data_IF_311914635975
#
_entry.id   IF_311914635975
#
_cell.length_a   1.000
_cell.length_b   1.000
_cell.length_c   1.000
_cell.angle_alpha   90.00
_cell.angle_beta   90.00
_cell.angle_gamma   90.00
#
_symmetry.space_group_name_H-M   'P 1'
#
loop_
_entity.id
_entity.type
_entity.pdbx_description
1 polymer ?
#
# COMPACT_ATOMS: atom_id res chain seq x y z
N UNK A 1 -39.80 84.72 -7.43
CA UNK A 1 -39.13 84.39 -6.33
C UNK A 1 -38.45 82.80 -7.22
N UNK A 2 -37.33 83.11 -6.80
CA UNK A 2 -37.11 82.19 -7.03
C UNK A 2 -36.06 81.32 -7.37
N UNK A 3 -35.19 81.29 -8.65
CA UNK A 3 -33.86 81.00 -8.87
C UNK A 3 -33.25 80.33 -7.86
N UNK A 4 -32.85 78.92 -8.36
CA UNK A 4 -31.43 78.98 -9.17
C UNK A 4 -30.14 79.17 -8.14
N UNK A 5 -28.92 78.13 -8.42
CA UNK A 5 -27.73 78.17 -8.42
C UNK A 5 -26.69 76.82 -8.05
N UNK A 6 -26.35 76.44 -9.08
CA UNK A 6 -24.75 76.32 -9.05
C UNK A 6 -24.50 75.23 -7.82
N UNK A 7 -22.55 74.79 -8.49
CA UNK A 7 -22.03 74.78 -9.59
C UNK A 7 -20.88 73.86 -9.38
N UNK A 8 -20.46 73.14 -10.31
CA UNK A 8 -18.98 73.15 -10.50
C UNK A 8 -18.42 71.90 -9.72
N UNK A 9 -17.43 70.89 -10.49
CA UNK A 9 -16.01 70.77 -10.73
C UNK A 9 -15.48 69.54 -11.55
N UNK A 10 -14.99 69.31 -12.71
CA UNK A 10 -13.99 68.42 -13.05
C UNK A 10 -14.47 67.26 -13.88
N UNK A 11 -14.26 67.29 -15.22
CA UNK A 11 -13.47 67.38 -16.29
C UNK A 11 -12.26 65.96 -15.41
N UNK A 12 -11.86 65.13 -16.62
CA UNK A 12 -11.90 65.41 -17.82
C UNK A 12 -11.57 63.74 -18.77
N UNK A 13 -12.06 63.66 -20.13
CA UNK A 13 -11.38 63.02 -21.01
C UNK A 13 -11.57 61.62 -21.45
N UNK A 14 -13.02 61.45 -21.71
CA UNK A 14 -13.03 59.83 -22.62
C UNK A 14 -12.59 60.66 -24.24
N UNK A 15 -11.85 59.74 -25.00
CA UNK A 15 -11.24 60.03 -25.97
C UNK A 15 -11.63 58.74 -27.04
N UNK A 16 -12.55 59.29 -27.84
CA UNK A 16 -13.40 58.22 -28.87
C UNK A 16 -12.14 57.54 -29.81
N UNK A 17 -12.67 56.22 -29.97
CA UNK A 17 -12.77 56.04 -31.46
C UNK A 17 -13.34 54.20 -31.71
N UNK A 18 -14.20 55.01 -32.21
CA UNK A 18 -15.33 53.14 -32.60
C UNK A 18 -14.58 52.60 -33.70
N UNK A 19 -14.06 51.79 -33.91
CA UNK A 19 -14.90 51.03 -34.78
C UNK A 19 -14.67 49.38 -35.00
N UNK A 20 -16.07 48.89 -35.37
CA UNK A 20 -16.31 48.10 -35.51
C UNK A 20 -16.14 46.63 -36.05
N UNK A 21 -16.14 45.12 -35.26
CA UNK A 21 -16.46 43.99 -35.94
C UNK A 21 -15.28 43.37 -36.67
N UNK A 22 -15.02 42.06 -36.59
CA UNK A 22 -15.68 40.46 -37.12
C UNK A 22 -14.42 39.49 -36.57
N UNK A 23 -15.09 38.48 -35.89
CA UNK A 23 -15.37 37.13 -36.01
C UNK A 23 -13.58 36.58 -35.67
N UNK A 24 -13.63 35.95 -34.57
CA UNK A 24 -12.69 34.53 -34.05
C UNK A 24 -12.36 34.24 -32.92
N UNK A 25 -13.48 33.15 -32.72
CA UNK A 25 -13.62 32.74 -31.50
C UNK A 25 -12.45 31.43 -31.42
N UNK A 26 -11.19 32.04 -31.59
CA UNK A 26 -10.13 31.08 -30.86
C UNK A 26 -10.17 30.93 -29.56
N UNK A 27 -10.81 29.81 -29.29
CA UNK A 27 -10.50 29.24 -27.66
C UNK A 27 -9.03 28.87 -27.17
N UNK A 28 -8.62 29.12 -26.53
CA UNK A 28 -7.04 29.09 -25.90
C UNK A 28 -7.67 27.72 -24.95
N UNK A 29 -7.73 26.60 -25.47
CA UNK A 29 -7.81 25.25 -25.26
C UNK A 29 -6.26 25.62 -24.34
N UNK A 30 -5.81 25.18 -22.87
CA UNK A 30 -5.47 24.82 -22.14
C UNK A 30 -4.81 23.53 -22.79
N UNK A 31 -3.56 23.79 -22.99
CA UNK A 31 -3.16 21.71 -23.32
C UNK A 31 -2.15 21.72 -21.79
N UNK A 32 -2.86 21.11 -20.59
CA UNK A 32 -2.45 20.43 -19.73
C UNK A 32 -1.45 19.02 -20.44
N UNK A 33 -0.45 19.17 -21.08
CA UNK A 33 0.68 17.95 -21.38
C UNK A 33 0.04 16.80 -20.53
N UNK A 34 -0.64 16.08 -21.37
CA UNK A 34 -0.61 14.44 -20.78
C UNK A 34 0.72 14.16 -20.58
N UNK A 35 1.15 13.90 -19.34
CA UNK A 35 2.25 13.61 -19.11
C UNK A 35 2.70 12.30 -19.61
N UNK A 36 3.11 12.24 -21.07
CA UNK A 36 3.37 11.13 -21.61
C UNK A 36 3.88 9.66 -20.50
N UNK A 37 3.03 8.96 -20.62
CA UNK A 37 3.49 7.54 -20.11
C UNK A 37 4.04 7.49 -21.05
N UNK A 38 5.52 7.08 -19.80
CA UNK A 38 6.77 6.70 -20.73
C UNK A 38 6.49 4.93 -21.57
N UNK A 39 6.47 5.45 -22.83
CA UNK A 39 5.73 4.04 -23.56
C UNK A 39 6.85 2.66 -23.53
N UNK A 40 6.63 1.95 -22.43
CA UNK A 40 7.66 0.54 -22.51
C UNK A 40 7.48 -0.48 -23.89
N UNK A 41 8.49 -0.26 -24.37
CA UNK A 41 9.20 -0.78 -25.90
C UNK A 41 9.09 -1.89 -25.51
N UNK A 42 9.90 -2.32 -24.11
CA UNK A 42 10.51 -3.76 -24.25
C UNK A 42 10.99 -4.29 -22.93
N UNK A 43 11.17 -5.25 -22.68
CA UNK A 43 11.06 -5.91 -21.19
C UNK A 43 12.00 -4.87 -20.04
N UNK A 44 13.33 -4.11 -20.96
CA UNK A 44 14.01 -3.25 -20.01
C UNK A 44 13.16 -2.17 -19.31
N UNK A 45 12.19 -1.61 -20.41
CA UNK A 45 11.62 -0.59 -19.93
C UNK A 45 10.61 -1.01 -18.31
N UNK A 46 10.56 -2.52 -18.33
CA UNK A 46 9.51 -2.67 -17.18
C UNK A 46 9.97 -2.19 -15.90
N UNK A 47 11.17 -1.68 -15.79
CA UNK A 47 11.84 -1.05 -14.67
C UNK A 47 11.29 0.41 -14.26
N UNK A 48 10.73 1.06 -15.43
CA UNK A 48 10.08 2.08 -14.95
C UNK A 48 8.93 2.31 -14.79
N UNK A 49 7.90 1.24 -14.96
CA UNK A 49 7.01 0.86 -13.91
C UNK A 49 6.90 0.83 -12.84
N UNK A 50 8.18 0.28 -12.29
CA UNK A 50 8.98 -0.62 -10.52
C UNK A 50 8.90 1.04 -10.15
N UNK A 51 7.99 1.07 -8.68
CA UNK A 51 7.45 1.91 -7.75
C UNK A 51 8.13 1.75 -6.55
N UNK A 52 9.34 2.34 -5.72
CA UNK A 52 9.89 1.83 -4.75
C UNK A 52 8.82 1.99 -3.88
N UNK A 53 8.03 2.89 -3.71
CA UNK A 53 6.91 2.91 -2.34
C UNK A 53 5.44 1.96 -2.59
N UNK A 54 4.71 1.28 -1.71
CA UNK A 54 3.63 0.49 -1.79
C UNK A 54 2.73 1.10 -2.14
N UNK A 55 2.13 0.81 -3.00
CA UNK A 55 1.18 1.95 -2.84
C UNK A 55 -0.44 1.27 -2.08
N UNK A 56 -0.52 3.09 -1.51
CA UNK A 56 -2.17 2.38 -0.47
C UNK A 56 -3.02 1.84 -1.40
N UNK A 57 -3.88 1.19 -0.29
CA UNK A 57 -5.31 0.66 -0.61
C UNK A 57 -5.21 -0.23 -1.78
N UNK A 58 -4.34 -1.11 -1.80
CA UNK A 58 -4.23 -2.69 -2.72
C UNK A 58 -5.05 -3.78 -2.38
N UNK A 59 -6.26 -4.02 -3.01
CA UNK A 59 -7.16 -4.76 -2.50
C UNK A 59 -6.37 -6.14 -3.11
N UNK A 60 -7.14 -7.41 -2.12
CA UNK A 60 -7.07 -8.60 -2.47
C UNK A 60 -7.72 -8.77 -3.70
N UNK A 61 -7.04 -9.93 -5.12
CA UNK A 61 -7.72 -10.20 -5.93
C UNK A 61 -9.21 -10.70 -6.11
N UNK A 62 -9.75 -11.56 -5.30
CA UNK A 62 -10.84 -11.75 -4.76
C UNK A 62 -11.93 -10.66 -4.37
N UNK A 63 -11.30 -9.53 -3.41
CA UNK A 63 -12.22 -8.29 -3.37
C UNK A 63 -12.21 -7.47 -4.49
N UNK A 64 -11.16 -7.63 -5.29
CA UNK A 64 -10.71 -6.55 -6.47
C UNK A 64 -12.05 -7.11 -7.87
N UNK A 65 -11.89 -8.46 -7.87
CA UNK A 65 -13.45 -8.98 -8.49
C UNK A 65 -14.18 -8.99 -8.33
N UNK A 66 -15.01 -8.69 -6.88
CA UNK A 66 -16.27 -8.07 -6.70
C UNK A 66 -16.69 -6.93 -6.42
N UNK A 67 -15.47 -6.02 -7.24
CA UNK A 67 -16.09 -4.68 -6.82
C UNK A 67 -15.38 -3.64 -8.11
N UNK A 68 -14.62 -4.70 -8.84
CA UNK A 68 -13.80 -3.72 -10.03
C UNK A 68 -14.72 -3.64 -11.24
N UNK A 69 -14.65 -2.35 -12.11
CA UNK A 69 -15.39 -2.18 -13.06
C UNK A 69 -14.57 -2.02 -14.41
N UNK A 70 -14.82 -2.58 -15.37
CA UNK A 70 -13.99 -3.05 -17.22
C UNK A 70 -13.59 -1.65 -17.46
N UNK A 71 -12.71 -1.42 -17.26
CA UNK A 71 -11.79 0.63 -17.55
C UNK A 71 -11.45 1.19 -16.56
N UNK A 72 -12.02 0.66 -15.03
CA UNK A 72 -11.00 1.64 -14.75
C UNK A 72 -9.86 0.97 -13.81
N UNK A 73 -8.94 1.61 -13.40
CA UNK A 73 -7.62 1.64 -12.50
C UNK A 73 -8.30 1.45 -11.21
N UNK A 74 -7.22 0.32 -10.81
CA UNK A 74 -7.47 -0.21 -9.43
C UNK A 74 -6.07 -0.97 -8.88
N UNK A 75 -6.21 -0.72 -7.56
CA UNK A 75 -4.41 -1.34 -6.85
C UNK A 75 -5.16 -2.49 -6.57
N UNK A 76 -4.23 -3.49 -6.75
CA UNK A 76 -4.21 -5.05 -6.40
C UNK A 76 -3.25 -5.32 -5.80
N UNK A 77 -2.94 -6.16 -4.36
CA UNK A 77 -2.25 -7.05 -4.44
C UNK A 77 -2.85 -8.87 -4.84
N UNK A 78 -1.34 -9.59 -5.10
CA UNK A 78 -1.26 -10.66 -5.04
C UNK A 78 -0.16 -11.64 -5.19
N UNK A 79 -0.25 -12.95 -5.32
CA UNK A 79 1.68 -14.16 -5.50
C UNK A 79 1.13 -13.68 -6.95
N UNK A 80 2.53 -13.66 -7.24
CA UNK A 80 2.57 -14.88 -8.56
C UNK A 80 2.57 -16.03 -8.26
N UNK A 81 2.00 -16.86 -9.31
CA UNK A 81 1.18 -17.72 -9.24
C UNK A 81 2.72 -19.06 -8.56
N UNK A 82 2.69 -19.98 -7.37
CA UNK A 82 3.05 -21.14 -7.78
C UNK A 82 3.34 -22.16 -8.80
N UNK A 83 3.51 -22.06 -9.79
CA UNK A 83 3.12 -22.99 -11.24
C UNK A 83 4.56 -22.61 -12.51
N UNK A 84 4.59 -23.80 -12.82
CA UNK A 84 5.54 -23.07 -14.07
C UNK A 84 4.86 -22.36 -15.12
N UNK A 85 3.46 -22.79 -15.25
CA UNK A 85 2.54 -21.45 -16.46
C UNK A 85 2.69 -20.30 -15.69
N UNK A 86 3.36 -19.80 -14.65
CA UNK A 86 2.59 -18.35 -13.93
C UNK A 86 3.00 -17.42 -14.80
N UNK A 87 4.30 -17.62 -15.53
CA UNK A 87 4.53 -16.76 -16.54
C UNK A 87 4.52 -17.40 -18.06
N UNK A 88 4.02 -16.47 -18.77
CA UNK A 88 3.79 -17.18 -20.37
C UNK A 88 5.54 -16.49 -21.21
N UNK A 89 6.37 -17.66 -21.61
CA UNK A 89 7.62 -17.89 -21.68
C UNK A 89 7.69 -16.78 -22.83
N UNK A 90 6.93 -15.99 -23.63
CA UNK A 90 6.82 -15.51 -24.59
C UNK A 90 6.21 -14.29 -24.91
N UNK A 91 5.71 -14.06 -23.81
CA UNK A 91 4.89 -12.66 -23.39
C UNK A 91 4.71 -12.38 -21.80
N UNK A 92 5.17 -10.56 -21.60
CA UNK A 92 4.77 -10.19 -20.56
C UNK A 92 3.27 -9.85 -20.43
N UNK A 93 3.40 -11.10 -19.94
CA UNK A 93 2.19 -12.09 -19.60
C UNK A 93 2.36 -12.99 -17.73
N UNK A 94 1.97 -12.78 -16.84
CA UNK A 94 1.55 -13.62 -15.85
C UNK A 94 0.03 -13.45 -15.06
N UNK A 95 0.67 -14.83 -14.14
CA UNK A 95 -0.63 -14.83 -13.37
C UNK A 95 -0.19 -14.76 -11.75
N UNK A 96 -1.14 -13.99 -11.25
CA UNK A 96 -1.12 -13.30 -9.93
C UNK A 96 -2.27 -14.12 -9.26
N UNK A 97 -2.15 -14.29 -7.54
CA UNK A 97 -3.10 -15.26 -7.27
C UNK A 97 -3.02 -14.81 -6.14
N UNK A 98 -4.43 -14.94 -4.89
CA UNK A 98 -4.98 -14.32 -3.90
C UNK A 98 -4.77 -16.30 -3.08
N UNK A 99 -3.88 -15.90 -2.06
CA UNK A 99 -3.36 -17.18 -1.58
C UNK A 99 -4.34 -17.72 -0.49
N UNK A 100 -5.19 -16.72 -0.05
CA UNK A 100 -6.34 -17.05 0.56
C UNK A 100 -7.34 -17.37 0.45
N UNK A 101 -7.42 -17.77 -0.87
CA UNK A 101 -8.35 -18.40 -1.79
C UNK A 101 -7.57 -20.37 -2.08
N UNK A 102 -6.65 -20.56 -1.64
CA UNK A 102 -6.07 -21.88 -2.08
C UNK A 102 -6.59 -22.90 -0.99
N UNK A 103 -7.69 -23.78 -2.42
CA UNK A 103 -7.85 -24.99 -1.72
C UNK A 103 -7.06 -26.09 -1.44
N UNK A 104 -7.26 -26.87 -0.56
CA UNK A 104 -6.35 -27.74 0.02
C UNK A 104 -5.63 -29.07 -0.79
N UNK A 105 -5.86 -28.56 -1.99
CA UNK A 105 -6.16 -29.74 -3.04
C UNK A 105 -5.24 -29.25 -4.15
N UNK A 106 -3.59 -29.31 -3.53
CA UNK A 106 -1.83 -29.72 -4.70
C UNK A 106 -1.46 -30.48 -3.56
N UNK A 107 -0.58 -31.96 -3.80
CA UNK A 107 0.15 -32.27 -3.15
C UNK A 107 1.11 -31.17 -3.15
N UNK A 108 2.13 -31.05 -1.72
CA UNK A 108 3.06 -29.95 -1.78
C UNK A 108 4.55 -31.05 -2.83
N UNK A 109 5.03 -30.34 -4.09
CA UNK A 109 5.95 -30.91 -4.58
C UNK A 109 7.26 -29.82 -5.02
N UNK A 110 8.23 -30.97 -5.01
CA UNK A 110 9.53 -30.24 -4.52
C UNK A 110 9.98 -29.52 -6.67
N UNK A 111 8.78 -29.41 -7.13
CA UNK A 111 8.63 -29.08 -8.48
C UNK A 111 7.34 -28.25 -8.87
N UNK A 112 7.77 -27.24 -9.27
CA UNK A 112 6.41 -26.30 -9.37
C UNK A 112 5.44 -26.98 -10.23
N UNK A 113 3.91 -26.76 -9.71
CA UNK A 113 2.97 -27.49 -10.38
C UNK A 113 2.34 -26.85 -11.73
N UNK A 114 2.21 -27.46 -12.97
CA UNK A 114 1.59 -27.16 -13.76
C UNK A 114 -0.27 -26.37 -13.54
N UNK A 115 -0.44 -24.72 -13.62
CA UNK A 115 -1.51 -24.34 -13.29
C UNK A 115 -1.78 -23.88 -11.72
N UNK A 116 -2.23 -22.75 -11.31
CA UNK A 116 -2.49 -22.53 -10.16
C UNK A 116 -3.84 -23.16 -9.78
N UNK A 117 -4.08 -24.72 -9.92
CA UNK A 117 -5.56 -25.34 -10.21
C UNK A 117 -6.18 -25.68 -8.72
N UNK A 118 -5.29 -25.47 -7.66
CA UNK A 118 -6.02 -25.35 -6.51
C UNK A 118 -6.35 -24.09 -6.05
N UNK A 119 -6.45 -22.99 -6.94
CA UNK A 119 -6.83 -21.81 -6.62
C UNK A 119 -8.10 -21.44 -7.62
N UNK A 120 -9.13 -21.11 -7.12
CA UNK A 120 -10.31 -20.82 -7.83
C UNK A 120 -10.57 -19.14 -9.03
N UNK A 121 -11.08 -19.34 -9.83
CA UNK A 121 -11.01 -18.24 -10.44
C UNK A 121 -10.95 -16.92 -10.12
N UNK A 122 -11.85 -16.84 -9.28
CA UNK A 122 -12.13 -15.54 -8.95
C UNK A 122 -10.86 -15.38 -7.80
N UNK A 123 -10.30 -15.78 -7.70
CA UNK A 123 -8.66 -15.51 -6.74
C UNK A 123 -7.61 -15.26 -7.62
N UNK A 124 -7.93 -15.50 -9.10
CA UNK A 124 -7.05 -15.35 -10.13
C UNK A 124 -7.21 -14.39 -11.06
N UNK A 125 -5.95 -13.62 -11.07
CA UNK A 125 -5.88 -12.72 -11.66
C UNK A 125 -4.17 -12.83 -13.08
N UNK A 126 -4.98 -12.50 -14.43
CA UNK A 126 -3.71 -12.49 -15.71
C UNK A 126 -3.28 -11.04 -15.55
N UNK A 127 -2.31 -10.94 -15.57
CA UNK A 127 -1.60 -9.25 -15.75
C UNK A 127 -0.99 -9.01 -16.92
N UNK A 128 -1.30 -8.13 -18.05
CA UNK A 128 0.04 -7.99 -19.50
C UNK A 128 0.32 -7.10 -19.28
N UNK A 129 1.52 -6.73 -19.84
CA UNK A 129 2.12 -5.42 -19.55
C UNK A 129 2.13 -5.25 -21.21
N UNK A 130 1.45 -3.93 -21.59
CA UNK A 130 1.21 -3.59 -23.05
C UNK A 130 2.44 -2.84 -23.66
N UNK A 131 2.22 -2.80 -25.44
CA UNK A 131 3.07 -1.73 -25.72
C UNK A 131 1.95 -0.51 -25.69
N UNK A 132 2.43 0.40 -26.77
CA UNK A 132 1.69 1.37 -27.02
C UNK A 132 0.35 1.45 -27.98
N UNK A 133 0.45 0.04 -28.42
CA UNK A 133 -0.92 -0.46 -29.42
C UNK A 133 -1.74 -1.13 -28.87
N UNK A 134 -1.49 -1.47 -27.20
CA UNK A 134 -2.18 -2.01 -26.55
C UNK A 134 -2.07 -3.73 -26.33
N UNK A 135 -0.73 -3.80 -26.76
CA UNK A 135 -0.43 -5.37 -27.39
C UNK A 135 0.50 -6.38 -26.59
N UNK A 136 0.62 -7.23 -25.36
CA UNK A 136 1.29 -7.63 -24.81
C UNK A 136 3.14 -7.74 -25.23
N UNK A 137 4.06 -7.56 -24.72
CA UNK A 137 4.87 -7.60 -25.04
C UNK A 137 5.78 -8.76 -25.39
N UNK A 138 6.40 -8.97 -26.98
CA UNK A 138 7.01 -9.95 -27.00
C UNK A 138 8.32 -10.71 -26.94
N UNK A 139 8.20 -11.01 -25.11
CA UNK A 139 9.12 -11.37 -23.88
C UNK A 139 8.60 -11.72 -22.70
N UNK A 140 8.99 -13.03 -22.11
CA UNK A 140 9.19 -13.69 -20.84
C UNK A 140 9.52 -12.56 -19.73
N UNK A 141 8.66 -12.62 -18.74
CA UNK A 141 9.33 -11.84 -17.13
C UNK A 141 9.86 -12.96 -15.69
N UNK A 142 9.83 -13.82 -16.51
CA UNK A 142 10.43 -14.79 -15.29
C UNK A 142 11.63 -14.33 -14.85
N UNK A 143 12.19 -13.99 -13.68
CA UNK A 143 13.26 -13.53 -13.40
C UNK A 143 13.43 -12.05 -13.08
N UNK A 144 13.02 -10.95 -14.09
CA UNK A 144 12.85 -9.74 -14.19
C UNK A 144 12.48 -9.15 -13.33
N UNK A 145 13.43 -8.18 -12.37
CA UNK A 145 12.83 -7.26 -11.76
C UNK A 145 12.21 -7.64 -10.62
N UNK A 146 13.07 -8.90 -9.92
CA UNK A 146 12.47 -9.70 -8.79
C UNK A 146 11.07 -10.20 -9.46
N UNK A 147 10.39 -10.24 -10.43
CA UNK A 147 9.56 -10.86 -11.09
C UNK A 147 9.64 -12.76 -10.62
N UNK A 148 9.20 -13.57 -10.33
CA UNK A 148 9.10 -15.01 -10.00
C UNK A 148 8.31 -15.67 -9.45
N UNK A 149 8.16 -16.69 -9.49
CA UNK A 149 6.85 -17.67 -8.55
C UNK A 149 7.00 -17.00 -7.15
N UNK A 150 6.00 -16.75 -6.94
CA UNK A 150 5.84 -16.93 -5.38
C UNK A 150 6.08 -15.29 -4.85
N UNK A 151 6.41 -14.49 -5.52
CA UNK A 151 6.69 -12.58 -5.75
C UNK A 151 6.07 -12.29 -5.07
N UNK A 152 5.69 -11.23 -4.12
CA UNK A 152 4.21 -10.74 -3.76
C UNK A 152 4.68 -9.53 -5.38
N UNK A 153 3.19 -8.77 -5.18
CA UNK A 153 3.14 -7.88 -6.11
C UNK A 153 2.03 -7.11 -5.80
N UNK A 154 2.26 -5.73 -6.01
CA UNK A 154 1.31 -4.80 -5.89
C UNK A 154 1.46 -4.26 -7.28
N UNK A 155 0.15 -4.38 -7.59
CA UNK A 155 -0.28 -3.58 -9.17
C UNK A 155 -1.37 -2.71 -9.02
N UNK A 156 -0.88 -1.53 -9.52
CA UNK A 156 -1.70 -0.70 -9.95
C UNK A 156 -2.30 -1.07 -11.79
N UNK A 157 -3.44 -1.06 -11.92
CA UNK A 157 -3.62 -1.76 -13.63
C UNK A 157 -4.99 -1.15 -13.85
N UNK A 158 -5.28 -1.41 -15.09
CA UNK A 158 -6.67 -0.71 -15.89
C UNK A 158 -7.11 -2.38 -15.66
N UNK A 159 -8.49 -2.56 -15.33
CA UNK A 159 -9.50 -3.80 -15.47
C UNK A 159 -9.98 -3.75 -16.67
N UNK A 160 -9.44 -5.03 -17.52
CA UNK A 160 -9.99 -5.40 -18.82
C UNK A 160 -11.42 -6.43 -18.55
N UNK A 161 -11.16 -7.03 -18.11
CA UNK A 161 -12.41 -8.18 -17.75
C UNK A 161 -12.29 -8.47 -15.97
N UNK A 162 -13.81 -8.27 -15.48
CA UNK A 162 -14.09 -8.77 -14.10
C UNK A 162 -15.59 -9.07 -13.55
N UNK A 163 -15.38 -10.71 -14.55
CA UNK A 163 -16.52 -11.17 -14.73
C UNK A 163 -17.38 -12.54 -13.41
N UNK A 164 -16.18 -12.49 -12.58
CA UNK A 164 -16.23 -13.65 -11.73
C UNK A 164 -16.13 -15.02 -12.32
N UNK A 165 -16.77 -15.29 -13.30
CA UNK A 165 -16.32 -17.05 -13.95
C UNK A 165 -15.57 -16.67 -14.47
N UNK A 166 -14.23 -16.37 -14.80
CA UNK A 166 -12.78 -16.38 -15.51
C UNK A 166 -11.99 -15.48 -14.44
N UNK A 167 -10.58 -15.56 -14.56
CA UNK A 167 -9.47 -14.64 -13.63
C UNK A 167 -10.01 -13.31 -14.43
N UNK A 168 -9.43 -12.65 -13.67
CA UNK A 168 -9.71 -11.06 -13.78
C UNK A 168 -8.09 -10.77 -14.73
N UNK A 169 -8.65 -9.67 -15.89
CA UNK A 169 -7.50 -9.45 -17.06
C UNK A 169 -7.58 -7.99 -16.52
N UNK A 170 -5.98 -8.17 -16.25
CA UNK A 170 -5.55 -6.36 -15.73
C UNK A 170 -4.57 -5.96 -16.70
N UNK A 171 -4.42 -4.46 -17.31
CA UNK A 171 -3.14 -4.42 -18.41
C UNK A 171 -2.60 -3.30 -17.11
N UNK A 172 -1.23 -3.62 -16.85
CA UNK A 172 -0.51 -3.12 -15.59
C UNK A 172 0.48 -1.80 -16.32
N UNK A 173 -0.03 -0.65 -15.07
CA UNK A 173 0.18 0.67 -15.12
C UNK A 173 1.54 1.32 -14.43
N UNK A 174 1.99 0.18 -13.21
CA UNK A 174 2.55 0.39 -12.22
C UNK A 174 2.65 -0.60 -11.30
N UNK A 175 4.13 -1.10 -10.78
CA UNK A 175 4.02 -1.85 -9.66
C UNK A 175 4.72 -1.74 -8.88
N UNK A 176 4.86 -2.79 -7.21
CA UNK A 176 5.50 -2.67 -6.74
C UNK A 176 6.04 -3.90 -6.28
N UNK A 177 7.19 -4.71 -6.30
CA UNK A 177 7.41 -5.91 -6.40
C UNK A 177 8.68 -5.70 -4.76
N UNK A 178 8.57 -5.80 -3.49
CA UNK A 178 8.94 -6.49 -2.58
C UNK A 178 10.02 -7.64 -2.38
N UNK A 179 10.85 -7.56 -2.01
CA UNK A 179 12.04 -8.07 -2.17
C UNK A 179 11.63 -9.50 -1.29
N UNK A 180 10.95 -9.40 -0.66
CA UNK A 180 10.31 -10.67 0.49
C UNK A 180 9.35 -10.52 0.65
N UNK A 181 7.84 -11.51 0.19
CA UNK A 181 6.75 -11.53 0.73
C UNK A 181 6.16 -11.65 2.12
N UNK A 182 5.35 -11.20 2.39
CA UNK A 182 4.32 -11.58 4.11
C UNK A 182 4.57 -12.50 3.62
N UNK A 183 4.24 -13.31 5.07
CA UNK A 183 3.65 -15.17 5.29
C UNK A 183 2.18 -14.72 5.09
N UNK A 184 1.63 -15.91 4.13
CA UNK A 184 0.47 -16.23 3.94
C UNK A 184 -0.28 -15.95 5.21
N UNK A 185 -1.93 -15.42 5.25
CA UNK A 185 -2.50 -15.34 6.51
C UNK A 185 -2.06 -14.57 7.54
N UNK A 186 -0.94 -13.21 7.37
CA UNK A 186 -0.34 -12.88 8.20
C UNK A 186 -1.29 -11.60 8.87
N UNK A 187 -2.05 -11.10 7.52
CA UNK A 187 -3.69 -10.44 8.31
C UNK A 187 -4.69 -11.34 8.77
N UNK A 188 -4.52 -10.89 9.76
CA UNK A 188 -6.20 -11.72 10.12
C UNK A 188 -7.89 -10.75 10.42
N UNK A 189 -8.65 -10.92 9.64
CA UNK A 189 -9.91 -10.35 9.97
C UNK A 189 -10.64 -10.72 11.16
N UNK A 190 -10.26 -11.79 12.21
CA UNK A 190 -10.98 -12.28 13.42
C UNK A 190 -9.96 -11.57 14.41
N UNK A 191 -10.48 -10.00 15.45
CA UNK A 191 -9.52 -9.75 16.61
C UNK A 191 -9.21 -10.82 17.12
N UNK A 192 -8.03 -10.91 17.42
CA UNK A 192 -7.08 -11.68 18.67
C UNK A 192 -7.71 -11.57 19.90
N UNK A 193 -8.08 -12.63 20.68
CA UNK A 193 -8.83 -12.57 21.43
C UNK A 193 -7.27 -12.46 22.90
N UNK A 194 -7.87 -12.16 23.88
CA UNK A 194 -7.04 -11.84 25.17
C UNK A 194 -6.01 -11.14 25.05
N UNK A 195 -6.33 -9.94 23.97
CA UNK A 195 -4.92 -8.94 23.80
C UNK A 195 -4.87 -7.79 24.60
N UNK A 196 -3.48 -7.75 25.38
CA UNK A 196 -2.95 -6.98 26.25
C UNK A 196 -2.85 -5.25 26.16
N UNK A 197 -2.65 -4.47 26.34
CA UNK A 197 -1.58 -3.30 25.88
C UNK A 197 -0.69 -3.55 26.14
N UNK A 198 0.27 -2.63 25.31
CA UNK A 198 1.43 -2.60 25.35
C UNK A 198 2.07 -2.12 26.58
N UNK A 199 1.53 -0.83 27.22
CA UNK A 199 1.85 -0.25 28.33
C UNK A 199 1.50 -0.89 29.22
N UNK A 200 0.68 -2.19 29.15
CA UNK A 200 -0.23 -2.85 30.72
C UNK A 200 1.05 -4.29 30.62
N UNK A 201 1.29 -4.69 29.54
CA UNK A 201 2.52 -5.72 29.34
C UNK A 201 3.80 -5.52 30.09
N UNK A 202 4.13 -4.05 29.15
CA UNK A 202 5.48 -3.49 29.85
C UNK A 202 5.56 -2.91 31.16
N UNK A 203 4.58 -2.52 31.80
CA UNK A 203 4.61 -2.46 33.58
C UNK A 203 4.87 -3.57 33.92
N UNK A 204 3.98 -4.56 33.66
CA UNK A 204 4.17 -5.89 34.14
C UNK A 204 5.63 -6.33 34.71
N UNK A 205 6.19 -6.37 33.59
CA UNK A 205 7.45 -6.67 33.51
C UNK A 205 7.93 -8.20 33.31
N UNK A 206 6.76 -8.93 33.16
CA UNK A 206 6.86 -10.60 32.63
C UNK A 206 7.04 -11.05 31.40
N UNK A 207 7.12 -9.90 30.58
CA UNK A 207 7.67 -10.06 29.07
C UNK A 207 9.10 -10.97 29.23
N UNK A 208 9.45 -11.82 28.55
CA UNK A 208 10.76 -12.97 28.80
C UNK A 208 10.74 -13.37 27.34
N UNK A 209 12.24 -13.58 26.83
CA UNK A 209 12.96 -14.31 25.48
C UNK A 209 11.98 -15.40 25.55
N UNK A 210 11.11 -15.86 23.84
CA UNK A 210 10.50 -17.27 24.01
C UNK A 210 9.29 -16.97 24.16
N UNK A 211 8.32 -15.81 25.07
CA UNK A 211 7.28 -15.41 25.58
C UNK A 211 6.23 -15.74 24.02
N UNK A 212 4.94 -16.37 23.95
CA UNK A 212 4.02 -15.88 23.19
C UNK A 212 3.13 -14.63 24.01
N UNK A 213 2.65 -13.62 22.76
CA UNK A 213 1.93 -12.36 23.51
C UNK A 213 1.31 -12.05 22.54
N UNK A 214 -0.22 -11.70 22.71
CA UNK A 214 -0.82 -11.22 21.89
C UNK A 214 -0.95 -9.41 22.04
N UNK A 215 -0.26 -8.37 21.52
CA UNK A 215 -0.69 -7.42 22.11
C UNK A 215 -1.06 -6.01 21.56
N UNK A 216 -1.74 -5.21 21.76
CA UNK A 216 -2.43 -4.10 21.37
C UNK A 216 -1.49 -2.84 21.26
N UNK A 217 -1.45 -2.19 20.67
CA UNK A 217 -1.63 -0.51 21.13
C UNK A 217 -1.77 0.38 19.51
N UNK A 218 -0.95 1.12 19.17
CA UNK A 218 -1.01 1.76 18.01
C UNK A 218 0.54 2.30 17.47
N UNK A 219 0.51 2.60 15.55
CA UNK A 219 1.89 2.51 15.81
C UNK A 219 2.40 4.20 15.62
N UNK A 220 3.44 4.47 16.39
CA UNK A 220 4.24 5.52 16.77
C UNK A 220 5.16 5.60 17.53
N UNK A 221 5.40 6.79 18.23
CA UNK A 221 6.88 6.54 19.62
C UNK A 221 8.13 7.45 18.83
N UNK A 222 8.23 7.61 17.14
CA UNK A 222 9.07 7.98 17.03
C UNK A 222 8.49 9.02 15.48
N UNK A 223 9.03 10.08 14.78
CA UNK A 223 8.83 10.87 13.66
C UNK A 223 8.97 9.73 12.74
N UNK A 224 9.57 8.38 12.65
CA UNK A 224 9.53 7.75 11.40
C UNK A 224 9.31 6.14 12.24
N UNK A 225 7.88 5.77 12.90
CA UNK A 225 7.57 4.68 13.37
C UNK A 225 7.83 3.12 12.46
N UNK A 226 7.91 3.39 11.26
CA UNK A 226 8.11 2.08 10.11
C UNK A 226 9.39 2.31 9.30
N UNK A 227 10.59 1.06 9.59
CA UNK A 227 11.73 1.40 9.14
C UNK A 227 11.07 0.91 7.30
N UNK A 228 11.96 2.30 6.83
CA UNK A 228 11.50 2.07 5.10
C UNK A 228 12.14 0.73 4.84
N UNK A 229 11.54 -0.29 3.68
CA UNK A 229 11.98 -1.74 3.06
C UNK A 229 12.48 -2.78 4.07
N UNK A 230 11.80 -2.38 5.51
CA UNK A 230 11.72 -3.79 6.50
C UNK A 230 10.60 -3.84 6.96
N UNK A 231 10.41 -5.15 7.93
CA UNK A 231 8.71 -5.47 8.13
C UNK A 231 9.19 -5.24 9.26
N UNK A 232 9.58 -4.02 10.52
CA UNK A 232 9.72 -3.41 11.49
C UNK A 232 9.13 -1.89 11.45
N UNK A 233 8.52 -1.86 12.60
CA UNK A 233 8.25 -0.47 13.10
C UNK A 233 7.53 -0.71 14.85
N UNK A 234 7.25 0.22 15.29
CA UNK A 234 7.45 0.67 16.78
C UNK A 234 5.75 0.52 17.08
N UNK A 235 5.48 -0.34 17.95
CA UNK A 235 4.24 -0.28 18.83
C UNK A 235 4.03 0.22 20.31
N UNK A 236 3.19 1.51 20.22
CA UNK A 236 2.79 2.24 21.42
C UNK A 236 1.68 1.99 22.15
N UNK A 237 2.06 1.18 23.47
CA UNK A 237 0.96 1.59 24.85
C UNK A 237 -0.14 2.63 24.29
N UNK A 238 -0.81 2.28 24.81
CA UNK A 238 -2.35 3.44 24.68
C UNK A 238 -2.54 4.26 26.34
N UNK A 239 -1.60 3.80 27.46
CA UNK A 239 -1.83 4.77 28.32
C UNK A 239 -0.63 5.88 28.08
N UNK A 240 0.07 6.28 27.02
CA UNK A 240 0.63 7.40 26.74
C UNK A 240 -0.41 7.56 25.32
N UNK A 241 -1.05 9.52 25.78
CA UNK A 241 -1.88 9.27 24.98
C UNK A 241 -1.01 9.95 23.69
N UNK A 242 -1.74 9.55 22.48
CA UNK A 242 -0.61 11.24 21.17
C UNK A 242 -1.54 12.02 21.16
N UNK A 243 -0.53 13.24 20.86
CA UNK A 243 -1.42 14.53 20.76
C UNK A 243 -2.41 15.19 20.31
N UNK A 244 -3.18 13.97 19.04
CA UNK A 244 -4.28 14.02 19.08
C UNK A 244 -5.23 13.71 19.32
N UNK A 245 -5.34 13.11 20.72
CA UNK A 245 -6.24 13.03 21.30
C UNK A 245 -6.12 14.56 22.39
N UNK A 246 -5.66 15.76 22.62
CA UNK A 246 -6.00 16.59 23.07
C UNK A 246 -6.57 17.33 21.59
N UNK A 247 -7.46 18.18 21.32
CA UNK A 247 -8.16 18.68 20.63
C UNK A 247 -7.67 20.88 20.83
N UNK A 248 -7.22 20.80 21.11
CA UNK A 248 -6.39 22.08 21.39
C UNK A 248 -4.99 21.91 20.96
N UNK A 249 -4.28 20.89 20.61
CA UNK A 249 -3.14 20.46 20.56
C UNK A 249 -3.09 20.45 18.81
N UNK A 250 -2.28 21.28 18.38
CA UNK A 250 -1.91 21.53 16.94
C UNK A 250 -0.48 20.78 16.34
N UNK A 251 -0.28 19.67 16.98
CA UNK A 251 1.09 18.80 16.76
C UNK A 251 1.17 18.52 15.46
N UNK A 252 1.47 18.85 14.56
CA UNK A 252 1.93 18.14 13.37
C UNK A 252 2.21 16.36 12.92
N UNK A 253 2.69 16.14 14.11
CA UNK A 253 3.08 14.66 14.36
C UNK A 253 2.77 14.10 15.34
N UNK A 254 1.43 13.77 15.39
CA UNK A 254 0.74 13.51 16.84
C UNK A 254 0.97 12.02 17.45
N UNK A 255 2.07 10.89 16.58
CA UNK A 255 2.31 9.78 16.70
C UNK A 255 3.89 9.93 17.22
N UNK A 256 4.36 11.06 16.98
CA UNK A 256 6.24 10.85 17.68
C UNK A 256 6.27 11.22 19.37
N UNK A 257 5.10 11.50 19.60
CA UNK A 257 5.17 11.55 20.81
C UNK A 257 6.31 12.83 21.77
N UNK A 258 7.01 13.32 21.02
CA UNK A 258 8.06 14.76 21.31
C UNK A 258 7.59 15.31 22.32
N UNK A 259 6.87 15.28 23.21
CA UNK A 259 6.29 15.63 24.78
C UNK A 259 6.55 15.13 25.76
N UNK A 260 6.85 13.84 25.21
CA UNK A 260 7.09 12.72 26.37
C UNK A 260 8.97 12.49 26.25
N UNK A 261 9.11 12.12 27.51
CA UNK A 261 10.24 11.49 27.87
C UNK A 261 10.58 10.37 26.90
N UNK A 262 12.08 9.97 26.67
CA UNK A 262 12.59 8.93 25.93
C UNK A 262 12.56 7.65 26.97
N UNK A 263 12.73 8.11 28.29
CA UNK A 263 11.98 6.87 29.12
C UNK A 263 11.19 6.27 28.84
N UNK A 264 9.88 7.21 29.10
CA UNK A 264 8.55 7.00 29.30
C UNK A 264 7.91 6.64 27.85
N UNK A 265 8.79 6.53 26.56
CA UNK A 265 7.90 6.13 24.90
C UNK A 265 8.41 4.63 25.31
N UNK A 266 10.11 4.39 25.85
CA UNK A 266 10.55 3.11 25.91
C UNK A 266 10.03 2.58 26.42
N UNK A 267 9.55 2.76 28.21
CA UNK A 267 8.59 1.87 28.66
C UNK A 267 7.25 1.73 28.39
N UNK A 268 6.48 2.16 27.41
CA UNK A 268 5.31 2.25 27.05
C UNK A 268 5.49 1.53 25.31
N UNK A 269 6.64 1.33 24.95
CA UNK A 269 6.59 0.47 23.54
C UNK A 269 6.83 -1.23 23.81
N UNK A 270 6.95 -1.27 22.22
CA UNK A 270 7.64 -2.56 21.49
C UNK A 270 7.94 -2.46 20.56
N UNK A 271 8.90 -2.94 19.52
CA UNK A 271 9.88 -2.92 18.15
C UNK A 271 8.55 -4.21 17.86
N UNK A 272 8.39 -4.31 16.93
CA UNK A 272 7.67 -5.99 15.94
C UNK A 272 8.47 -4.98 14.97
N UNK A 273 8.91 -6.94 15.03
CA UNK A 273 8.65 -7.22 13.21
C UNK A 273 8.55 -8.50 12.73
N UNK A 274 8.79 -8.39 11.57
CA UNK A 274 8.49 -9.93 10.88
C UNK A 274 9.67 -10.60 10.32
N UNK A 275 9.85 -11.90 10.88
CA UNK A 275 11.23 -12.20 10.01
C UNK A 275 10.66 -13.60 9.54
N UNK A 276 11.82 -14.23 8.63
CA UNK A 276 11.57 -15.30 7.64
C UNK A 276 11.80 -16.66 8.71
N UNK A 277 11.22 -17.96 8.16
CA UNK A 277 12.04 -19.09 8.73
C UNK A 277 13.48 -19.25 9.50
N UNK A 278 14.45 -18.47 9.02
CA UNK A 278 15.36 -18.09 9.40
C UNK A 278 15.58 -17.13 10.46
N UNK A 279 14.73 -16.43 11.00
CA UNK A 279 14.77 -15.47 12.19
C UNK A 279 14.77 -14.27 11.37
N UNK A 280 15.54 -13.88 9.84
CA UNK A 280 15.84 -12.51 9.13
C UNK A 280 14.74 -12.00 8.87
N UNK A 281 14.66 -10.43 9.64
CA UNK A 281 13.89 -9.50 8.94
C UNK A 281 12.98 -9.41 7.75
N UNK A 282 12.15 -9.61 7.13
CA UNK A 282 11.78 -9.66 6.30
C UNK A 282 11.69 -7.85 5.45
N UNK A 283 12.65 -8.00 3.94
CA UNK A 283 13.17 -7.04 3.03
C UNK A 283 11.61 -6.47 2.45
N UNK A 284 10.77 -6.12 3.09
CA UNK A 284 9.15 -5.58 2.88
C UNK A 284 8.79 -4.25 3.47
N UNK A 285 8.20 -3.45 3.47
CA UNK A 285 7.36 -2.36 3.69
C UNK A 285 5.74 -2.79 4.51
N UNK A 286 6.19 -1.87 5.81
CA UNK A 286 4.99 -2.76 5.94
C UNK A 286 3.69 -1.39 6.32
N UNK A 287 4.30 -0.01 6.38
CA UNK A 287 3.52 1.68 6.00
C UNK A 287 2.67 1.03 4.58
N UNK A 288 1.19 1.68 4.31
CA UNK A 288 0.17 1.66 3.05
C UNK A 288 0.02 0.07 3.26
N UNK A 289 0.40 -0.86 3.93
CA UNK A 289 -0.30 -2.76 3.91
C UNK A 289 -1.70 -2.02 4.38
N UNK A 290 -2.46 -2.49 3.86
CA UNK A 290 -4.13 -2.33 4.27
C UNK A 290 -4.23 -0.83 4.74
N UNK A 291 -4.00 -0.35 4.60
CA UNK A 291 -4.10 1.31 5.14
C UNK A 291 -3.42 1.52 5.88
N UNK A 292 -1.97 0.97 6.71
CA UNK A 292 -1.41 0.82 7.96
C UNK A 292 -0.82 2.44 7.93
N UNK A 293 -0.61 3.37 8.70
CA UNK A 293 -0.28 4.12 8.83
C UNK A 293 -0.01 4.74 10.10
N UNK A 294 0.63 5.88 10.52
CA UNK A 294 0.86 6.26 11.85
C UNK A 294 -0.61 6.53 12.77
N UNK A 295 -0.25 5.70 13.84
CA UNK A 295 -1.91 6.06 14.90
C UNK A 295 -2.69 4.83 14.32
N UNK A 296 -2.41 3.99 13.29
CA UNK A 296 -2.77 2.87 13.29
C UNK A 296 -3.18 1.80 14.54
N UNK A 297 -4.42 1.49 15.07
CA UNK A 297 -4.67 0.85 16.18
C UNK A 297 -4.50 -1.23 15.04
N UNK A 298 -3.54 -1.50 16.02
CA UNK A 298 -2.77 -3.01 15.70
C UNK A 298 -3.22 -3.77 16.97
N UNK A 299 -3.29 -5.45 16.54
CA UNK A 299 -3.25 -6.44 17.07
C UNK A 299 -1.80 -7.17 17.18
N UNK A 300 -1.52 -7.62 17.81
CA UNK A 300 0.07 -8.28 17.26
C UNK A 300 -0.38 -9.64 18.08
N UNK A 301 0.32 -10.84 17.62
CA UNK A 301 0.15 -12.57 17.85
C UNK A 301 1.58 -12.27 17.24
N UNK A 302 2.49 -12.61 18.11
CA UNK A 302 3.84 -12.84 18.20
C UNK A 302 4.53 -14.00 19.44
N UNK A 303 6.19 -13.95 19.55
CA UNK A 303 6.87 -14.20 20.04
C UNK A 303 8.08 -13.15 20.39
N UNK A 304 8.19 -13.13 21.81
CA UNK A 304 9.35 -11.96 22.33
C UNK A 304 10.43 -12.96 21.78
N UNK A 305 11.54 -12.00 20.96
CA UNK A 305 12.45 -11.84 20.31
C UNK A 305 13.73 -11.32 21.67
N UNK A 306 13.69 -10.30 21.43
CA UNK A 306 14.38 -9.71 23.01
C UNK A 306 13.95 -8.89 24.21
N UNK A 307 14.00 -9.22 24.87
CA UNK A 307 13.14 -8.26 26.38
C UNK A 307 15.00 -8.05 27.64
N UNK A 308 15.51 -6.46 26.76
CA UNK A 308 16.70 -6.68 27.73
C UNK A 308 17.05 -5.10 27.43
N UNK A 309 18.04 -4.60 27.78
CA UNK A 309 18.31 -2.85 27.60
C UNK A 309 17.41 -2.09 27.94
N UNK A 310 16.34 -2.04 28.44
CA UNK A 310 14.75 -1.48 28.52
C UNK A 310 13.92 -1.73 27.13
N UNK A 311 14.45 -2.00 25.79
CA UNK A 311 13.61 -2.61 24.99
C UNK A 311 12.90 -4.00 24.48
N UNK A 312 12.14 -3.83 23.71
CA UNK A 312 11.42 -5.61 23.58
C UNK A 312 10.61 -5.58 22.29
N UNK A 313 11.68 -6.50 21.60
CA UNK A 313 11.28 -6.67 20.57
C UNK A 313 10.51 -8.22 20.59
N UNK A 314 9.64 -8.22 19.44
CA UNK A 314 8.18 -9.00 18.96
C UNK A 314 8.45 -9.23 17.80
N UNK A 315 8.71 -10.79 17.56
CA UNK A 315 8.40 -11.55 16.10
C UNK A 315 7.24 -11.92 16.30
N UNK A 316 6.42 -10.60 14.61
CA UNK A 316 4.92 -11.13 14.52
C UNK A 316 4.75 -12.07 14.39
N UNK A 317 3.69 -13.28 14.28
CA UNK A 317 3.19 -14.22 13.52
C UNK A 317 2.22 -13.77 12.55
N UNK A 318 1.29 -12.95 13.17
CA UNK A 318 -0.27 -12.63 13.17
C UNK A 318 -0.16 -11.16 13.27
N UNK A 319 -1.21 -10.59 12.61
CA UNK A 319 -1.76 -8.95 12.90
C UNK A 319 -2.65 -8.83 12.20
N UNK A 320 -3.70 -8.29 13.38
CA UNK A 320 -4.79 -7.30 13.05
C UNK A 320 -4.93 -5.86 13.07
N UNK A 321 -5.26 -5.38 11.94
CA UNK A 321 -4.94 -4.00 11.76
C UNK A 321 -6.46 -3.28 12.34
N UNK A 322 -6.92 -2.61 12.71
CA UNK A 322 -8.41 -1.97 12.62
C UNK A 322 -8.18 -1.20 11.39
N UNK A 323 -9.07 -1.62 10.56
CA UNK A 323 -9.92 -0.73 9.55
C UNK A 323 -11.09 0.58 10.20
#
# INVERSE_FOLDING_TARGET
MKTAKMNVTGAVRAMSLAAMLLGGAAGLGVFTPAAAMAQVKSVADVKTMLKPELPANALEITAAMKSAKVGETITVRGHVAMSKDAFVENRSMFTLVDESTRKGCCPPSDTLPDTACDIPAEGRATVQIVDANGRPLRAGLNGQHGLKPGAEVFLTAKVETANGNDALVLTAVSMHVPKAPLPSGFFVEKLPETAKDVSEARKAGTLKVGDEVVLRGRVGGSKEPFVAGRAVFTLMGRDLKACNENPDDKCSKPWDYCCETKTDILANSVTVQVVDAKGQILRTDMKGRRGLKELSEIVVVGKVASAGGGGVVVNATTMYAAQ
#
